data_IF_735092974939
#
_entry.id   IF_735092974939
#
_cell.length_a   1.000
_cell.length_b   1.000
_cell.length_c   1.000
_cell.angle_alpha   90.00
_cell.angle_beta   90.00
_cell.angle_gamma   90.00
#
_symmetry.space_group_name_H-M   'P 1'
#
loop_
_entity.id
_entity.type
_entity.pdbx_description
1 polymer ?
#
# COMPACT_ATOMS: atom_id res chain seq x y z
N UNK A 1 -18.16 -10.58 -14.28
CA UNK A 1 -17.50 -9.57 -13.33
C UNK A 1 -17.89 -7.79 -14.33
N UNK A 2 -17.74 -6.25 -13.50
CA UNK A 2 -18.24 -5.75 -14.67
C UNK A 2 -16.73 -4.58 -14.71
N UNK A 3 -17.29 -3.87 -15.40
CA UNK A 3 -15.73 -2.63 -16.06
C UNK A 3 -15.67 -2.14 -14.87
N UNK A 4 -17.12 -1.71 -14.17
CA UNK A 4 -16.60 -0.41 -12.85
C UNK A 4 -16.17 -1.24 -11.75
N UNK A 5 -16.55 -2.73 -11.51
CA UNK A 5 -15.73 -3.34 -9.91
C UNK A 5 -14.30 -3.04 -10.42
N UNK A 6 -13.38 -3.38 -11.46
CA UNK A 6 -11.95 -3.41 -11.93
C UNK A 6 -11.14 -2.12 -11.91
N UNK A 7 -12.59 -0.68 -12.33
CA UNK A 7 -11.65 0.49 -12.18
C UNK A 7 -11.55 0.60 -10.72
N UNK A 8 -12.40 0.46 -9.98
CA UNK A 8 -12.49 0.64 -8.43
C UNK A 8 -11.18 0.19 -7.84
N UNK A 9 -11.29 -1.50 -7.67
CA UNK A 9 -9.88 -1.97 -7.69
C UNK A 9 -8.77 -1.12 -7.89
N UNK A 10 -8.55 -0.93 -9.23
CA UNK A 10 -7.00 0.05 -9.93
C UNK A 10 -6.93 1.07 -9.17
N UNK A 11 -8.23 1.74 -8.80
CA UNK A 11 -8.10 3.30 -8.25
C UNK A 11 -7.46 2.95 -6.50
N UNK A 12 -7.90 2.19 -6.42
CA UNK A 12 -7.63 2.08 -4.46
C UNK A 12 -6.36 1.58 -4.17
N UNK A 13 -6.07 0.14 -5.39
CA UNK A 13 -4.55 -0.32 -5.18
C UNK A 13 -3.42 0.97 -5.67
N UNK A 14 -3.70 2.26 -6.76
CA UNK A 14 -2.92 2.85 -6.89
C UNK A 14 -2.78 3.60 -5.79
N UNK A 15 -3.90 3.96 -4.85
CA UNK A 15 -3.80 4.78 -3.72
C UNK A 15 -2.78 4.40 -2.59
N UNK A 16 -3.03 2.74 -2.49
CA UNK A 16 -2.37 2.19 -1.52
C UNK A 16 -1.18 2.19 -2.04
N UNK A 17 -0.21 2.51 -3.39
CA UNK A 17 1.07 2.41 -4.27
C UNK A 17 1.44 3.57 -3.78
N UNK A 18 0.52 5.10 -3.82
CA UNK A 18 1.15 6.14 -3.63
C UNK A 18 1.07 6.73 -2.73
N UNK A 19 0.35 6.48 -1.31
CA UNK A 19 0.91 6.91 -0.04
C UNK A 19 1.40 5.61 0.59
N UNK A 20 2.27 4.80 0.45
CA UNK A 20 3.49 4.00 0.49
C UNK A 20 4.43 4.83 0.28
N UNK A 21 4.68 5.16 -1.54
CA UNK A 21 5.41 6.30 -1.42
C UNK A 21 5.60 7.32 -1.31
N UNK A 22 4.38 7.73 -0.77
CA UNK A 22 4.67 8.89 -0.09
C UNK A 22 5.46 8.79 1.69
N UNK A 23 4.67 7.76 1.89
CA UNK A 23 5.68 7.28 3.13
C UNK A 23 6.58 7.35 3.22
N UNK A 24 7.31 6.26 1.85
CA UNK A 24 9.31 6.39 2.01
C UNK A 24 9.69 7.91 1.90
N UNK A 25 9.27 8.59 1.17
CA UNK A 25 9.54 10.20 0.86
C UNK A 25 9.79 10.83 2.51
N UNK A 26 8.55 10.36 3.24
CA UNK A 26 8.46 10.85 4.44
C UNK A 26 9.10 10.15 5.73
N UNK A 27 10.16 8.89 5.12
CA UNK A 27 11.08 8.67 6.40
C UNK A 27 12.06 9.28 6.47
N UNK A 28 12.62 9.54 8.19
CA UNK A 28 13.41 9.98 8.88
C UNK A 28 14.55 9.95 8.14
N UNK A 29 15.04 9.05 7.19
CA UNK A 29 16.79 8.67 7.15
C UNK A 29 17.02 9.79 5.42
N UNK A 30 15.74 9.94 4.97
CA UNK A 30 16.14 10.62 3.31
C UNK A 30 16.66 12.12 4.12
N UNK A 31 16.34 12.45 5.27
CA UNK A 31 16.15 14.19 5.80
C UNK A 31 16.92 14.73 6.64
N UNK A 32 18.00 13.90 7.33
CA UNK A 32 18.78 13.97 8.54
C UNK A 32 19.91 14.65 8.62
N UNK A 33 20.00 15.26 7.16
CA UNK A 33 21.32 16.29 6.94
C UNK A 33 20.48 17.57 6.16
N UNK A 34 19.39 17.92 5.80
CA UNK A 34 18.66 18.95 5.44
C UNK A 34 17.81 19.48 5.78
N UNK A 35 17.07 18.98 6.62
CA UNK A 35 16.33 19.70 7.37
C UNK A 35 16.50 20.40 9.17
N UNK A 36 16.02 21.72 9.59
CA UNK A 36 15.91 21.85 11.38
C UNK A 36 15.02 21.08 11.76
N UNK A 37 15.60 20.81 13.49
CA UNK A 37 14.90 20.03 14.34
C UNK A 37 13.83 19.89 14.09
N UNK A 38 12.83 20.77 14.15
CA UNK A 38 11.42 21.12 14.60
C UNK A 38 11.11 20.80 12.64
N UNK A 39 11.30 20.69 11.64
CA UNK A 39 10.85 19.84 10.35
C UNK A 39 11.03 18.61 10.89
N UNK A 40 11.90 17.94 11.13
CA UNK A 40 12.24 16.49 11.55
C UNK A 40 10.34 15.72 12.11
N UNK A 41 10.31 16.82 13.08
CA UNK A 41 9.53 15.95 13.69
C UNK A 41 8.25 16.67 12.88
N UNK A 42 7.90 17.28 12.33
CA UNK A 42 6.38 17.75 11.16
C UNK A 42 6.58 16.13 9.99
N UNK A 43 7.78 16.16 9.83
CA UNK A 43 8.06 14.81 8.93
C UNK A 43 7.73 13.61 8.80
N UNK A 44 7.95 13.40 10.27
CA UNK A 44 7.53 12.05 11.30
C UNK A 44 6.23 11.72 11.33
N UNK A 45 5.73 13.00 11.93
CA UNK A 45 4.06 13.03 12.13
C UNK A 45 3.37 12.78 10.98
N UNK A 46 4.15 13.67 9.73
CA UNK A 46 3.61 12.91 8.47
C UNK A 46 3.30 11.91 7.91
N UNK A 47 4.37 10.56 7.71
CA UNK A 47 4.87 9.86 8.20
C UNK A 47 4.07 8.94 8.50
N UNK A 48 3.69 9.03 9.92
CA UNK A 48 2.67 7.99 10.39
C UNK A 48 1.56 8.41 9.77
N UNK A 49 0.96 9.63 9.95
CA UNK A 49 -0.54 9.93 9.49
C UNK A 49 -0.65 9.06 7.94
N UNK A 50 0.41 8.78 7.09
CA UNK A 50 -0.05 8.34 5.93
C UNK A 50 -0.15 7.14 6.19
N UNK A 51 -0.21 6.14 7.44
CA UNK A 51 -0.26 5.26 7.54
C UNK A 51 -1.74 4.72 7.36
N UNK A 52 -2.68 5.57 7.46
CA UNK A 52 -3.90 5.49 7.76
C UNK A 52 -4.53 6.05 6.36
N UNK A 53 -4.62 6.47 5.48
CA UNK A 53 -5.43 6.61 4.11
C UNK A 53 -3.92 5.14 3.33
N UNK A 54 -3.27 4.29 3.66
CA UNK A 54 -3.24 3.22 3.17
C UNK A 54 -3.56 2.37 3.53
N UNK A 55 -3.92 2.11 4.72
CA UNK A 55 -4.84 1.03 5.06
C UNK A 55 -6.20 1.07 4.51
N UNK A 56 -6.80 1.99 4.60
CA UNK A 56 -8.00 1.91 4.19
C UNK A 56 -8.11 2.09 2.82
N UNK A 57 -6.98 2.32 2.28
CA UNK A 57 -7.03 1.91 0.82
C UNK A 57 -6.77 0.52 0.25
N UNK A 58 -5.86 -0.24 1.23
CA UNK A 58 -5.69 -1.79 1.18
C UNK A 58 -7.13 -2.51 1.59
N UNK A 59 -7.85 -2.28 2.79
CA UNK A 59 -8.84 -2.48 2.93
C UNK A 59 -10.18 -2.29 1.84
N UNK A 60 -10.33 -0.63 1.14
CA UNK A 60 -11.07 -1.29 -0.03
C UNK A 60 -11.19 -2.02 -1.26
N UNK A 61 -9.53 -2.30 -1.15
CA UNK A 61 -9.13 -3.11 -2.11
C UNK A 61 -9.57 -4.61 -2.13
N UNK A 62 -9.31 -4.72 -1.14
CA UNK A 62 -9.07 -6.39 -0.71
C UNK A 62 -11.15 -6.67 -0.57
N UNK A 63 -12.42 -5.30 0.26
CA UNK A 63 -13.23 -5.87 -0.09
C UNK A 63 -14.30 -5.52 -1.74
N UNK A 64 -13.40 -5.11 -2.50
CA UNK A 64 -13.38 -5.14 -3.78
C UNK A 64 -13.09 -6.55 -4.71
N UNK A 65 -11.88 -6.72 -4.20
CA UNK A 65 -11.61 -8.12 -4.44
C UNK A 65 -12.48 -9.31 -4.10
N UNK A 66 -12.75 -9.45 -3.28
CA UNK A 66 -13.36 -10.14 -2.31
C UNK A 66 -15.00 -10.48 -2.80
N UNK A 67 -15.41 -9.09 -2.81
CA UNK A 67 -17.01 -9.19 -3.87
C UNK A 67 -16.86 -9.35 -5.25
N UNK A 68 -16.33 -9.11 -5.80
CA UNK A 68 -16.62 -8.76 -7.24
C UNK A 68 -14.56 -8.96 -8.33
N UNK A 69 -13.92 -10.37 -7.90
CA UNK A 69 -13.14 -10.38 -8.21
C UNK A 69 -12.57 -11.75 -7.67
N UNK A 70 -13.09 -12.31 -6.78
CA UNK A 70 -12.96 -13.58 -6.65
C UNK A 70 -12.70 -15.00 -7.70
N UNK A 71 -13.33 -14.77 -8.51
CA UNK A 71 -12.82 -16.05 -9.65
C UNK A 71 -11.44 -15.63 -10.40
N UNK A 72 -10.71 -14.35 -9.72
CA UNK A 72 -9.04 -14.62 -10.42
C UNK A 72 -8.15 -14.78 -9.70
N UNK A 73 -7.21 -16.03 -10.04
CA UNK A 73 -6.56 -16.75 -9.01
C UNK A 73 -5.90 -16.04 -8.35
N UNK A 74 -5.61 -16.01 -6.83
CA UNK A 74 -4.61 -15.33 -5.96
C UNK A 74 -4.62 -14.11 -5.67
N UNK A 75 -5.67 -13.44 -6.38
CA UNK A 75 -5.49 -12.13 -6.38
C UNK A 75 -6.20 -11.21 -5.03
N UNK A 76 -7.38 -11.98 -4.46
CA UNK A 76 -8.41 -11.99 -3.09
C UNK A 76 -7.26 -12.44 -2.00
N UNK A 77 -6.39 -13.56 -2.31
CA UNK A 77 -5.46 -13.75 -1.14
C UNK A 77 -4.54 -13.03 -0.54
N UNK A 78 -3.22 -12.34 -1.73
CA UNK A 78 -3.17 -11.64 -2.10
C UNK A 78 -3.35 -10.03 -1.53
N UNK A 79 -3.86 -9.26 -2.13
CA UNK A 79 -4.89 -8.10 -1.99
C UNK A 79 -5.08 -8.34 0.12
N UNK A 80 -5.47 -9.37 0.32
CA UNK A 80 -5.94 -9.37 2.13
C UNK A 80 -4.70 -9.87 2.52
N UNK A 81 -3.32 -10.41 2.01
CA UNK A 81 -2.31 -10.18 2.61
C UNK A 81 -1.53 -8.95 2.77
N UNK A 82 -1.72 -8.21 1.74
CA UNK A 82 -1.40 -6.22 1.66
C UNK A 82 -1.82 -5.69 2.31
N UNK A 83 -3.51 -6.16 2.90
CA UNK A 83 -3.99 -5.48 3.98
C UNK A 83 -3.32 -5.44 5.00
N UNK A 84 -3.11 -6.83 5.69
CA UNK A 84 -3.08 -7.04 7.17
C UNK A 84 -1.49 -6.45 7.09
N UNK A 85 -0.44 -6.69 6.06
CA UNK A 85 0.83 -6.20 5.82
C UNK A 85 0.71 -4.68 6.26
N UNK A 86 -0.06 -3.93 5.79
CA UNK A 86 -0.18 -2.55 6.22
C UNK A 86 -0.02 -2.48 7.77
N UNK A 87 -1.40 -3.24 8.32
CA UNK A 87 -1.68 -2.99 9.56
C UNK A 87 -0.29 -3.57 10.14
N UNK A 88 0.30 -4.36 10.23
CA UNK A 88 1.31 -5.18 10.82
C UNK A 88 2.53 -3.69 11.01
N UNK A 89 2.93 -3.35 8.97
CA UNK A 89 3.79 -2.44 9.27
C UNK A 89 2.95 -1.17 9.84
N UNK A 90 1.79 -0.86 10.55
CA UNK A 90 1.48 0.49 11.41
C UNK A 90 2.09 -0.09 13.08
N UNK A 91 1.66 -0.88 12.89
CA UNK A 91 2.05 -1.56 14.53
C UNK A 91 3.41 -1.56 14.82
N UNK A 92 4.44 -2.06 13.84
CA UNK A 92 5.67 -2.05 14.29
C UNK A 92 5.84 -0.44 14.37
N UNK A 93 5.38 0.14 13.54
CA UNK A 93 5.73 2.14 13.26
C UNK A 93 5.19 2.63 14.82
N UNK A 94 4.68 2.20 15.55
CA UNK A 94 4.11 2.03 16.70
C UNK A 94 5.10 2.08 17.62
N UNK A 95 5.14 0.67 17.86
CA UNK A 95 5.99 0.11 18.49
C UNK A 95 7.45 0.89 18.70
N UNK A 96 7.95 1.37 17.48
CA UNK A 96 9.59 2.05 17.42
C UNK A 96 8.94 3.64 17.87
N UNK A 97 7.85 4.41 17.44
CA UNK A 97 7.49 5.79 17.54
C UNK A 97 6.90 6.23 19.33
N UNK A 98 6.04 5.22 19.98
CA UNK A 98 5.34 4.79 21.33
C UNK A 98 6.15 4.31 22.68
N UNK A 99 6.74 3.00 21.94
CA UNK A 99 7.01 2.46 22.62
C UNK A 99 8.88 2.23 22.85
N UNK A 100 9.26 3.56 21.77
CA UNK A 100 10.73 3.19 21.94
C UNK A 100 12.02 1.63 21.78
N UNK A 101 10.91 1.18 21.16
CA UNK A 101 11.56 -0.16 20.59
C UNK A 101 12.46 -0.06 19.29
N UNK A 102 13.68 0.63 19.48
CA UNK A 102 14.09 0.99 18.52
C UNK A 102 14.74 0.18 17.30
N UNK A 103 14.89 -1.59 18.31
CA UNK A 103 15.06 -2.63 17.65
C UNK A 103 14.36 -3.07 16.52
N UNK A 104 13.24 -2.80 16.26
CA UNK A 104 12.34 -3.00 15.12
C UNK A 104 12.52 -2.49 14.16
N UNK A 105 13.35 -1.42 13.99
CA UNK A 105 13.51 -0.73 12.53
C UNK A 105 13.65 -1.14 11.70
N UNK A 106 15.36 -2.06 11.67
CA UNK A 106 15.17 -2.51 10.59
C UNK A 106 14.24 -3.55 10.08
N UNK A 107 13.21 -4.31 11.06
CA UNK A 107 12.25 -5.44 10.67
C UNK A 107 11.33 -4.40 9.50
N UNK A 108 11.15 -3.07 10.76
CA UNK A 108 9.72 -2.04 9.61
C UNK A 108 10.08 -1.79 8.55
N UNK A 109 11.32 -0.98 8.78
CA UNK A 109 11.76 -0.90 7.06
C UNK A 109 12.03 -2.53 5.86
N UNK A 110 12.49 -3.26 5.68
CA UNK A 110 12.08 -4.49 5.41
C UNK A 110 10.96 -4.74 4.95
N UNK A 111 9.90 -5.36 5.93
CA UNK A 111 8.39 -4.85 5.96
C UNK A 111 8.22 -3.70 4.94
N UNK A 112 8.49 -2.44 4.80
CA UNK A 112 7.39 -1.67 3.90
C UNK A 112 8.21 -1.71 2.46
N UNK A 113 8.92 -2.34 2.04
CA UNK A 113 9.62 -2.53 0.94
C UNK A 113 9.04 -4.00 0.54
N UNK A 114 8.76 -4.93 0.98
CA UNK A 114 8.06 -5.87 0.55
C UNK A 114 6.58 -5.43 0.35
N UNK A 115 5.47 -4.75 1.49
CA UNK A 115 4.43 -4.25 0.96
C UNK A 115 4.35 -3.98 -0.44
N UNK A 116 5.40 -2.52 -0.20
CA UNK A 116 5.52 -1.84 -1.60
C UNK A 116 5.48 -2.40 -2.61
N UNK A 117 6.38 -3.32 -2.68
CA UNK A 117 6.96 -4.22 -4.13
C UNK A 117 5.36 -4.96 -3.92
N UNK A 118 4.93 -5.59 -2.91
CA UNK A 118 3.32 -6.32 -3.39
C UNK A 118 2.39 -5.64 -4.11
N UNK A 119 2.45 -4.42 -3.30
CA UNK A 119 1.37 -3.35 -3.87
C UNK A 119 1.43 -2.97 -5.48
N UNK A 120 3.01 -2.93 -5.46
CA UNK A 120 2.89 -2.94 -7.28
C UNK A 120 2.57 -4.10 -8.27
N UNK A 121 3.05 -4.88 -7.88
CA UNK A 121 2.65 -6.41 -8.01
C UNK A 121 1.28 -6.34 -8.35
N UNK A 122 0.24 -6.26 -7.39
CA UNK A 122 -0.82 -5.93 -7.32
C UNK A 122 -1.69 -4.62 -8.49
N UNK A 123 -1.13 -4.03 -8.99
CA UNK A 123 -1.03 -2.60 -9.33
C UNK A 123 -0.92 -3.06 -10.75
N UNK A 124 0.34 -4.07 -11.13
CA UNK A 124 0.34 -4.25 -12.22
C UNK A 124 -0.23 -5.66 -13.23
N UNK A 125 -1.14 -6.05 -12.15
CA UNK A 125 -1.81 -7.49 -12.14
C UNK A 125 -3.48 -6.68 -12.91
N UNK A 126 -3.64 -5.83 -11.86
CA UNK A 126 -4.92 -5.03 -11.89
C UNK A 126 -4.45 -4.48 -13.57
N UNK A 127 -3.61 -3.61 -14.21
CA UNK A 127 -3.55 -3.20 -15.57
C UNK A 127 -3.46 -4.39 -16.45
N UNK A 128 -2.61 -5.46 -16.40
CA UNK A 128 -3.30 -6.69 -17.24
C UNK A 128 -4.20 -7.10 -17.58
N UNK A 129 -5.63 -6.58 -16.45
CA UNK A 129 -6.44 -7.13 -16.35
C UNK A 129 -7.33 -6.89 -17.01
N UNK A 130 -7.32 -5.65 -17.62
CA UNK A 130 -7.89 -4.42 -18.14
C UNK A 130 -7.66 -4.49 -19.16
N UNK A 131 -6.35 -4.75 -19.85
CA UNK A 131 -6.03 -4.50 -21.15
C UNK A 131 -5.99 -5.94 -22.24
N UNK A 132 -6.41 -7.26 -21.34
CA UNK A 132 -6.61 -8.48 -21.91
C UNK A 132 -8.24 -8.47 -22.38
N UNK A 133 -9.21 -7.58 -22.02
CA UNK A 133 -10.55 -7.33 -21.72
C UNK A 133 -10.39 -6.87 -23.42
N UNK A 134 -9.69 -5.53 -23.39
CA UNK A 134 -9.90 -4.72 -24.32
C UNK A 134 -9.70 -5.14 -25.91
N UNK A 135 -8.42 -6.21 -25.41
CA UNK A 135 -8.39 -7.01 -26.78
C UNK A 135 -8.91 -8.29 -26.96
N UNK A 136 -10.32 -8.48 -26.06
CA UNK A 136 -11.19 -9.26 -26.33
C UNK A 136 -12.62 -9.23 -26.72
N UNK A 137 -12.80 -7.76 -26.47
CA UNK A 137 -13.75 -6.50 -27.35
C UNK A 137 -13.50 -6.62 -29.09
N UNK A 138 -12.07 -6.25 -29.42
CA UNK A 138 -11.92 -5.66 -30.40
C UNK A 138 -12.08 -7.47 -31.40
N UNK A 139 -11.81 -8.59 -30.88
CA UNK A 139 -11.82 -9.65 -31.76
C UNK A 139 -13.54 -9.89 -32.00
N UNK A 140 -14.42 -9.46 -31.03
CA UNK A 140 -16.13 -9.36 -31.67
C UNK A 140 -16.57 -8.48 -32.14
#
# INVERSE_FOLDING_TARGET
MSPGTRRAYAIFIGFTVLFIFLQSVTAGNFITNGIPGSGKEIWTTIHGLLAYPTMVSALASTAIAVRGLRGITGLVPLTGILFLATVAQWLTGHMISTLGLNWVTPYHVVLAFVIYGLAIVLSVRSAALRRMENTTAERK
#
